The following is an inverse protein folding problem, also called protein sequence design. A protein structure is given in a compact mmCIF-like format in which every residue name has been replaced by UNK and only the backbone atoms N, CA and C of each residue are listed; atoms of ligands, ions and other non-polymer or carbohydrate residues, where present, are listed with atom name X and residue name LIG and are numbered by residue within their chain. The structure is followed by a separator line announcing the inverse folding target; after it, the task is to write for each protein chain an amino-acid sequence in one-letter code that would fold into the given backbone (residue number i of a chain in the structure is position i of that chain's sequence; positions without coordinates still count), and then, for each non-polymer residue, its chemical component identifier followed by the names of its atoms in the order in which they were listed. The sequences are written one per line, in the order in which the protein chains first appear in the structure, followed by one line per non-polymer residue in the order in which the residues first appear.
data_IF_196599073974
#
_entry.id   IF_196599073974
#
_cell.length_a   1.000
_cell.length_b   1.000
_cell.length_c   1.000
_cell.angle_alpha   90.00
_cell.angle_beta   90.00
_cell.angle_gamma   90.00
#
_symmetry.space_group_name_H-M   'P 1'
#
loop_
_entity.id
_entity.type
_entity.pdbx_description
1 polymer ?
#
# COMPACT_ATOMS: atom_id res chain seq x y z
N UNK A 1 29.13 55.48 44.33
CA UNK A 1 28.60 54.88 43.14
C UNK A 1 28.48 55.93 41.91
N UNK A 2 29.44 55.38 40.91
CA UNK A 2 29.54 56.73 39.99
C UNK A 2 29.00 55.87 38.81
N UNK A 3 28.06 56.84 38.43
CA UNK A 3 27.08 57.07 37.06
C UNK A 3 27.32 56.26 35.99
N UNK A 4 26.35 54.89 35.77
CA UNK A 4 26.52 54.42 34.25
C UNK A 4 26.02 55.58 33.76
N UNK A 5 26.99 56.25 32.81
CA UNK A 5 26.40 57.60 31.72
C UNK A 5 25.34 56.99 30.94
N UNK A 6 24.03 58.01 30.55
CA UNK A 6 23.14 57.34 29.79
C UNK A 6 23.37 56.78 28.55
N UNK A 7 24.32 56.50 28.30
CA UNK A 7 24.88 55.96 26.68
C UNK A 7 24.76 53.97 27.44
N UNK A 8 25.59 53.61 28.40
CA UNK A 8 25.68 52.42 28.99
C UNK A 8 24.71 51.61 29.81
N UNK A 9 23.32 52.60 30.12
CA UNK A 9 22.00 52.50 30.81
C UNK A 9 21.34 52.05 29.28
N UNK A 10 21.20 52.82 28.58
CA UNK A 10 20.95 52.57 26.87
C UNK A 10 21.20 51.44 26.21
N UNK A 11 22.25 51.29 26.31
CA UNK A 11 23.04 50.17 25.97
C UNK A 11 22.96 48.64 26.69
N UNK A 12 22.95 48.24 27.83
CA UNK A 12 22.35 47.91 28.64
C UNK A 12 20.80 47.09 28.35
N UNK A 13 20.12 48.29 28.15
CA UNK A 13 18.54 48.17 28.18
C UNK A 13 18.29 47.19 26.47
N UNK A 14 19.10 47.71 25.41
CA UNK A 14 19.23 47.13 24.08
C UNK A 14 19.64 45.92 24.23
N UNK A 15 20.54 45.25 25.07
CA UNK A 15 21.33 43.95 25.09
C UNK A 15 20.25 43.11 25.90
N UNK A 16 20.01 43.61 26.75
CA UNK A 16 18.57 42.72 27.71
C UNK A 16 17.15 42.35 26.18
N UNK A 17 16.88 43.75 25.66
CA UNK A 17 15.57 43.32 24.74
C UNK A 17 16.19 42.84 23.71
N UNK A 18 17.14 42.63 22.98
CA UNK A 18 17.82 42.02 22.07
C UNK A 18 18.32 39.96 22.41
N UNK A 19 18.52 39.76 24.05
CA UNK A 19 18.66 38.85 24.48
C UNK A 19 17.10 37.98 25.37
N UNK A 20 16.08 39.02 25.09
CA UNK A 20 14.71 38.73 25.76
C UNK A 20 14.02 38.14 24.25
N UNK A 21 14.27 38.98 22.88
CA UNK A 21 13.61 38.20 21.84
C UNK A 21 14.50 37.51 21.17
N UNK A 22 15.50 37.35 21.57
CA UNK A 22 16.35 36.22 20.87
C UNK A 22 15.69 34.40 21.79
N UNK A 23 15.40 34.69 23.39
CA UNK A 23 14.67 33.19 24.03
C UNK A 23 13.19 33.27 23.22
N UNK A 24 12.80 34.53 23.07
CA UNK A 24 11.30 34.47 22.85
C UNK A 24 11.25 33.43 21.22
N UNK A 25 11.89 33.48 20.37
CA UNK A 25 12.61 33.53 19.20
C UNK A 25 12.92 31.72 19.20
N UNK A 26 13.98 31.32 20.15
CA UNK A 26 13.91 29.91 20.52
C UNK A 26 13.43 29.08 20.93
N UNK A 27 12.26 29.79 21.75
CA UNK A 27 11.10 28.98 22.99
C UNK A 27 10.20 28.33 21.37
N UNK A 28 10.07 29.48 20.76
CA UNK A 28 9.21 29.41 19.65
C UNK A 28 9.73 28.34 18.17
N UNK A 29 11.09 28.48 18.37
CA UNK A 29 11.69 27.10 17.33
C UNK A 29 11.65 25.58 17.99
N UNK A 30 12.18 25.76 19.42
CA UNK A 30 11.98 24.67 20.26
C UNK A 30 10.69 23.65 20.26
N UNK A 31 9.66 24.42 20.35
CA UNK A 31 8.00 24.02 20.08
C UNK A 31 7.23 23.40 19.14
N UNK A 32 8.30 23.34 17.77
CA UNK A 32 7.47 22.86 16.74
C UNK A 32 7.58 21.04 16.92
N UNK A 33 6.74 20.30 17.25
CA UNK A 33 6.96 19.05 17.52
C UNK A 33 7.23 18.39 15.67
N UNK A 34 8.13 17.67 16.18
CA UNK A 34 8.77 17.04 14.81
C UNK A 34 7.60 15.75 14.15
N UNK A 35 7.44 15.95 13.01
CA UNK A 35 6.18 15.22 12.69
C UNK A 35 6.42 14.04 12.08
N UNK A 36 6.00 13.15 12.52
CA UNK A 36 6.05 11.39 11.96
C UNK A 36 4.92 11.11 11.40
N UNK A 37 5.07 10.37 9.97
CA UNK A 37 4.23 9.59 9.09
C UNK A 37 3.31 8.63 9.84
N UNK A 38 1.51 8.93 10.76
CA UNK A 38 1.31 7.50 11.30
C UNK A 38 0.92 6.61 10.36
N UNK A 39 0.07 6.81 9.14
CA UNK A 39 0.04 6.39 8.07
C UNK A 39 -0.54 6.81 6.66
N UNK A 40 -0.22 6.36 5.39
CA UNK A 40 0.32 6.59 3.96
C UNK A 40 -0.86 5.84 3.21
N UNK A 41 -1.14 6.09 2.06
CA UNK A 41 -1.85 5.61 0.67
C UNK A 41 -3.50 5.41 1.06
N UNK A 42 -3.80 6.24 2.61
CA UNK A 42 -5.33 6.67 2.61
C UNK A 42 -6.35 6.82 1.26
N UNK A 43 -7.28 6.67 1.53
CA UNK A 43 -8.56 7.59 0.74
C UNK A 43 -8.74 8.89 1.51
N UNK A 44 -8.99 9.64 0.65
CA UNK A 44 -9.52 10.89 1.57
C UNK A 44 -10.52 10.61 2.71
N UNK A 45 -11.54 9.93 2.72
CA UNK A 45 -12.75 9.57 3.80
C UNK A 45 -11.90 9.05 5.21
N UNK A 46 -10.79 8.03 4.95
CA UNK A 46 -10.14 7.30 5.99
C UNK A 46 -8.76 8.38 6.53
N UNK A 47 -8.68 8.92 6.24
CA UNK A 47 -7.61 10.15 6.11
C UNK A 47 -8.20 11.22 7.16
N UNK A 48 -9.37 11.63 6.68
CA UNK A 48 -10.26 12.42 7.30
C UNK A 48 -10.43 11.92 8.89
N UNK A 49 -11.31 10.80 8.68
CA UNK A 49 -11.70 10.26 9.98
C UNK A 49 -10.48 9.52 11.05
N UNK A 50 -9.38 9.29 10.79
CA UNK A 50 -8.29 9.27 11.62
C UNK A 50 -7.57 10.27 12.20
N UNK A 51 -7.73 11.17 11.51
CA UNK A 51 -6.87 12.91 11.95
C UNK A 51 -8.15 13.44 12.74
N UNK A 52 -9.14 13.02 12.51
CA UNK A 52 -10.64 13.54 13.59
C UNK A 52 -10.73 12.83 14.78
N UNK A 53 -9.73 11.54 14.81
CA UNK A 53 -9.61 10.52 15.64
C UNK A 53 -8.39 10.60 16.62
N UNK A 54 -7.51 10.62 16.18
CA UNK A 54 -6.10 11.16 16.88
C UNK A 54 -6.57 12.71 16.81
N UNK A 55 -7.16 13.51 16.68
CA UNK A 55 -7.51 15.39 17.62
C UNK A 55 -8.08 14.93 19.03
N UNK A 56 -9.29 13.70 18.66
CA UNK A 56 -10.16 13.44 19.96
C UNK A 56 -8.91 12.79 21.08
N UNK A 57 -7.84 12.45 20.43
CA UNK A 57 -6.62 11.89 21.53
C UNK A 57 -5.88 12.56 22.16
N UNK A 58 -6.20 14.02 21.44
CA UNK A 58 -5.58 15.22 22.12
C UNK A 58 -4.11 15.43 21.40
N UNK A 59 -3.96 14.58 20.22
CA UNK A 59 -2.71 14.89 19.51
C UNK A 59 -3.29 15.70 18.32
N UNK A 60 -2.24 16.89 18.45
CA UNK A 60 -2.09 17.36 16.32
C UNK A 60 -2.09 16.51 15.56
N UNK A 61 -3.00 16.49 14.63
CA UNK A 61 -2.89 15.42 13.36
C UNK A 61 -2.92 16.61 11.97
N UNK A 62 -1.52 16.06 10.70
CA UNK A 62 -2.07 16.71 9.89
C UNK A 62 -1.95 15.82 8.97
N UNK A 63 -2.97 16.59 7.58
CA UNK A 63 -3.18 15.58 6.80
C UNK A 63 -2.26 16.02 5.20
N UNK A 64 -1.74 15.21 4.59
CA UNK A 64 -0.36 15.80 4.05
C UNK A 64 -0.66 14.99 2.57
N UNK A 65 -0.10 14.97 1.59
CA UNK A 65 -0.15 14.09 0.17
C UNK A 65 -1.31 14.74 -0.73
N UNK A 66 -2.13 15.42 -0.15
CA UNK A 66 -3.19 15.99 -0.93
C UNK A 66 -4.61 14.64 -0.46
N UNK A 67 -4.04 14.65 1.12
CA UNK A 67 -5.14 13.99 1.26
C UNK A 67 -5.46 12.54 1.69
N UNK A 68 -4.22 11.80 1.43
CA UNK A 68 -3.41 10.44 1.30
C UNK A 68 -2.73 10.32 1.99
N UNK A 69 -2.18 10.92 3.21
CA UNK A 69 -1.59 10.50 4.58
C UNK A 69 -1.74 11.19 5.59
N UNK A 70 -1.53 10.74 7.01
CA UNK A 70 -1.66 11.50 8.59
C UNK A 70 -0.61 11.78 9.33
N UNK A 71 -0.21 12.93 9.42
CA UNK A 71 0.93 13.00 10.12
C UNK A 71 0.91 13.11 11.72
N UNK A 72 1.61 13.01 12.64
CA UNK A 72 1.14 13.37 13.85
C UNK A 72 2.78 13.43 14.90
N UNK A 73 3.07 13.41 16.10
CA UNK A 73 3.97 14.16 16.92
C UNK A 73 5.11 12.78 16.89
N UNK A 74 6.45 12.53 16.29
CA UNK A 74 7.29 11.34 16.62
C UNK A 74 7.33 10.96 17.44
N UNK A 75 7.39 11.35 18.38
CA UNK A 75 6.98 10.86 20.19
C UNK A 75 5.81 10.03 20.39
N UNK A 76 4.88 10.09 19.75
CA UNK A 76 3.89 9.59 19.67
C UNK A 76 3.05 8.63 18.72
N UNK A 77 3.65 9.07 17.43
CA UNK A 77 3.31 8.06 16.39
C UNK A 77 3.45 6.67 16.73
N UNK A 78 4.06 6.12 17.69
CA UNK A 78 3.97 4.73 18.10
C UNK A 78 2.61 4.23 18.89
N UNK A 79 2.69 4.87 20.00
CA UNK A 79 1.40 5.40 21.11
C UNK A 79 -0.15 5.07 19.71
N UNK A 80 0.08 6.01 19.16
CA UNK A 80 -0.91 6.13 18.21
C UNK A 80 -1.37 5.04 17.56
N UNK A 81 -0.46 4.13 16.79
CA UNK A 81 -0.34 3.47 15.96
C UNK A 81 -1.35 1.94 16.53
N UNK A 82 -1.20 2.19 18.00
CA UNK A 82 -1.10 0.76 19.17
C UNK A 82 -2.78 1.05 18.71
N UNK A 83 -3.31 2.23 19.75
CA UNK A 83 -4.56 2.54 19.86
C UNK A 83 -5.71 2.59 18.70
N UNK A 84 -5.00 3.01 17.69
CA UNK A 84 -5.66 2.96 16.39
C UNK A 84 -5.82 1.41 15.42
N UNK A 85 -4.89 0.48 16.07
CA UNK A 85 -5.08 -0.55 15.83
C UNK A 85 -6.05 -1.68 17.02
N UNK A 86 -5.90 -0.99 17.88
CA UNK A 86 -7.68 -2.02 18.91
C UNK A 86 -8.64 -1.50 18.70
N UNK A 87 -8.81 -0.47 17.59
CA UNK A 87 -10.07 0.08 17.28
C UNK A 87 -9.94 -0.28 15.40
N UNK A 88 -9.72 -1.30 14.95
CA UNK A 88 -9.59 -1.49 13.64
C UNK A 88 -9.22 -0.45 12.29
N UNK A 89 -8.52 0.65 13.15
CA UNK A 89 -8.33 1.49 12.10
C UNK A 89 -6.46 1.38 11.43
N UNK A 90 -6.65 1.38 10.14
CA UNK A 90 -7.29 1.65 9.54
C UNK A 90 -7.93 0.96 8.72
N UNK A 91 -9.40 0.81 8.27
CA UNK A 91 -9.81 -0.31 7.40
C UNK A 91 -9.20 -0.61 5.59
N UNK A 92 -8.44 0.59 5.91
CA UNK A 92 -7.69 -0.38 4.26
C UNK A 92 -6.46 0.58 4.22
N UNK A 93 -5.87 1.12 4.79
CA UNK A 93 -4.46 1.65 5.07
C UNK A 93 -3.39 0.58 5.15
N UNK A 94 -2.07 0.78 4.39
CA UNK A 94 -1.37 0.21 4.61
C UNK A 94 -0.11 0.68 5.91
N UNK A 95 0.31 -0.23 6.40
CA UNK A 95 0.58 0.08 8.06
C UNK A 95 2.43 0.63 7.30
N UNK A 96 3.09 1.41 7.42
CA UNK A 96 4.29 2.31 6.75
C UNK A 96 5.36 0.87 6.65
N UNK A 97 5.66 0.71 5.37
CA UNK A 97 6.90 0.12 5.04
C UNK A 97 7.84 1.17 4.32
N UNK A 98 7.41 2.13 3.95
CA UNK A 98 8.46 3.11 3.58
C UNK A 98 9.85 3.72 4.18
N UNK A 99 9.57 3.14 5.68
CA UNK A 99 11.35 3.17 6.20
C UNK A 99 12.03 1.93 5.01
N UNK A 100 11.63 0.75 4.59
CA UNK A 100 12.24 0.18 3.43
C UNK A 100 12.19 0.68 1.80
N UNK A 101 11.45 1.15 1.57
CA UNK A 101 11.88 2.36 0.38
C UNK A 101 12.37 3.19 0.36
N UNK A 102 12.52 3.86 1.33
CA UNK A 102 14.02 5.29 1.35
C UNK A 102 15.01 4.87 2.29
N UNK A 103 15.50 3.88 2.48
CA UNK A 103 16.67 2.94 2.95
C UNK A 103 17.59 2.93 1.96
N UNK A 104 18.20 4.26 1.37
CA UNK A 104 19.36 3.70 0.65
C UNK A 104 19.67 2.54 -0.76
N UNK A 105 20.14 3.21 -1.66
CA UNK A 105 20.56 2.95 -2.58
C UNK A 105 22.15 1.82 -2.68
N UNK A 106 22.48 1.77 -1.42
CA UNK A 106 23.09 0.48 -0.54
C UNK A 106 22.56 -0.94 -0.86
N UNK A 107 21.98 -1.54 -1.74
CA UNK A 107 22.30 -2.80 -2.01
C UNK A 107 20.54 -3.05 -2.01
N UNK A 108 19.83 -3.25 -3.25
CA UNK A 108 18.68 -4.47 -3.26
C UNK A 108 19.06 -5.62 -3.07
N UNK A 109 18.54 -6.37 -2.03
CA UNK A 109 18.82 -7.97 -2.01
C UNK A 109 17.71 -8.23 -3.35
N UNK A 110 18.31 -9.60 -3.90
CA UNK A 110 17.54 -10.00 -4.71
C UNK A 110 16.15 -10.17 -4.76
N UNK A 111 16.33 -10.61 -3.05
CA UNK A 111 14.59 -10.93 -2.65
C UNK A 111 13.46 -9.84 -2.60
N UNK A 112 14.25 -8.31 -2.68
CA UNK A 112 13.85 -6.96 -2.88
C UNK A 112 12.74 -6.65 -4.31
N UNK A 113 14.24 -6.96 -5.30
CA UNK A 113 14.17 -6.69 -6.52
C UNK A 113 13.11 -7.72 -7.37
N UNK A 114 13.05 -9.44 -6.71
CA UNK A 114 11.97 -10.02 -7.06
C UNK A 114 10.54 -10.06 -6.83
N UNK A 115 10.13 -9.13 -5.51
CA UNK A 115 8.94 -8.55 -5.20
C UNK A 115 8.65 -7.36 -5.45
N UNK A 116 9.49 -6.49 -6.41
CA UNK A 116 9.22 -5.24 -6.92
C UNK A 116 8.96 -5.82 -8.32
N UNK A 117 9.57 -6.61 -9.13
CA UNK A 117 9.07 -6.88 -10.22
C UNK A 117 8.08 -7.66 -10.25
N UNK A 118 7.54 -8.59 -9.16
CA UNK A 118 6.35 -9.36 -8.99
C UNK A 118 5.26 -7.90 -9.58
N UNK A 119 5.34 -6.88 -8.12
CA UNK A 119 4.39 -6.36 -8.11
C UNK A 119 3.91 -5.25 -9.27
N UNK A 120 5.63 -4.99 -9.90
CA UNK A 120 5.17 -4.35 -11.38
C UNK A 120 4.37 -5.23 -12.27
N UNK A 121 4.88 -6.82 -12.35
CA UNK A 121 4.17 -7.11 -13.62
C UNK A 121 2.54 -7.21 -12.87
N UNK A 122 2.13 -7.47 -12.07
CA UNK A 122 0.47 -7.65 -11.42
C UNK A 122 -0.32 -6.50 -12.19
N UNK A 123 0.96 -5.17 -11.71
CA UNK A 123 -0.17 -4.13 -11.63
C UNK A 123 0.02 -3.69 -13.55
N UNK A 124 0.68 -4.21 -14.37
CA UNK A 124 1.12 -3.65 -15.72
C UNK A 124 -0.09 -5.13 -16.53
N UNK A 125 -0.04 -6.12 -15.97
CA UNK A 125 -1.22 -7.45 -16.12
C UNK A 125 -2.81 -6.77 -16.34
N UNK A 126 -2.56 -5.87 -14.99
CA UNK A 126 -4.46 -5.19 -14.26
C UNK A 126 -4.38 -4.12 -15.24
N UNK A 127 -3.57 -3.51 -16.09
CA UNK A 127 -3.91 -2.35 -16.98
C UNK A 127 -4.34 -3.00 -18.38
N UNK A 128 -3.38 -3.79 -18.53
CA UNK A 128 -3.73 -4.41 -20.21
C UNK A 128 -4.88 -5.10 -19.90
N UNK A 129 -5.43 -6.01 -18.99
CA UNK A 129 -6.44 -6.68 -19.20
C UNK A 129 -7.88 -5.55 -18.95
N UNK A 130 -7.86 -4.76 -18.36
CA UNK A 130 -8.65 -3.35 -18.13
C UNK A 130 -8.99 -2.86 -19.04
N UNK A 131 -7.53 -2.43 -20.37
CA UNK A 131 -7.77 -1.94 -21.54
C UNK A 131 -9.06 -2.66 -22.36
N UNK A 132 -9.60 -4.26 -22.12
CA UNK A 132 -10.44 -4.48 -23.24
C UNK A 132 -11.85 -4.22 -22.50
N UNK A 133 -13.26 -3.78 -23.43
CA UNK A 133 -14.03 -2.85 -23.09
C UNK A 133 -14.84 -3.63 -22.50
N UNK A 134 -15.10 -5.03 -22.19
CA UNK A 134 -15.60 -5.81 -21.52
C UNK A 134 -15.05 -5.33 -20.07
N UNK A 135 -14.09 -5.06 -19.54
CA UNK A 135 -13.07 -5.18 -18.37
C UNK A 135 -13.52 -3.83 -17.53
N UNK A 136 -13.95 -3.92 -16.62
CA UNK A 136 -14.17 -2.58 -15.52
C UNK A 136 -13.01 -2.68 -15.00
N UNK A 137 -12.26 -3.44 -14.03
CA UNK A 137 -11.29 -3.84 -12.84
C UNK A 137 -10.93 -5.03 -13.01
N UNK A 138 -9.73 -5.55 -12.92
CA UNK A 138 -8.39 -6.41 -13.13
C UNK A 138 -7.72 -6.61 -11.84
N UNK A 139 -7.35 -7.72 -11.50
CA UNK A 139 -6.49 -7.90 -10.55
C UNK A 139 -5.94 -9.15 -10.41
N UNK A 140 -4.63 -8.92 -10.96
CA UNK A 140 -3.58 -10.34 -10.91
C UNK A 140 -2.51 -10.54 -9.82
N UNK A 141 -2.74 -11.80 -9.26
CA UNK A 141 -1.87 -12.14 -7.96
C UNK A 141 -1.31 -13.82 -9.22
N UNK A 142 0.01 -13.11 -8.98
CA UNK A 142 1.27 -13.91 -9.17
C UNK A 142 1.88 -15.19 -8.26
N UNK A 143 2.05 -16.30 -8.50
CA UNK A 143 2.59 -17.05 -7.37
C UNK A 143 4.31 -17.56 -8.91
N UNK A 144 5.19 -16.93 -8.13
CA UNK A 144 6.47 -17.33 -8.69
C UNK A 144 7.25 -17.85 -7.57
N UNK A 145 7.64 -19.20 -8.27
CA UNK A 145 8.90 -20.15 -7.57
C UNK A 145 10.10 -19.48 -7.42
N UNK A 146 10.55 -19.58 -5.68
CA UNK A 146 11.88 -19.19 -5.66
C UNK A 146 12.93 -19.77 -6.00
N UNK A 147 13.84 -19.79 -6.98
CA UNK A 147 14.90 -20.71 -7.50
C UNK A 147 15.84 -20.89 -5.99
N UNK A 148 15.71 -22.24 -5.74
CA UNK A 148 16.12 -22.87 -5.24
C UNK A 148 17.08 -23.46 -5.24
N UNK A 149 18.27 -23.25 -5.70
CA UNK A 149 19.64 -24.08 -5.97
C UNK A 149 19.71 -25.34 -5.35
N UNK A 150 19.33 -26.08 -4.53
CA UNK A 150 19.25 -27.45 -4.18
C UNK A 150 18.37 -28.03 -4.02
N UNK A 151 16.57 -27.74 -4.89
CA UNK A 151 15.73 -28.32 -4.58
C UNK A 151 15.65 -29.17 -5.98
N UNK A 152 15.31 -30.84 -5.82
CA UNK A 152 14.72 -31.72 -7.06
C UNK A 152 13.36 -31.06 -7.58
N UNK A 153 12.80 -30.46 -7.07
CA UNK A 153 11.50 -30.11 -7.21
C UNK A 153 11.62 -28.55 -7.74
N UNK A 154 10.99 -28.59 -9.01
CA UNK A 154 11.05 -27.27 -9.88
C UNK A 154 9.32 -27.21 -9.63
N UNK A 155 9.47 -26.24 -8.28
CA UNK A 155 7.78 -25.07 -8.86
C UNK A 155 7.35 -24.72 -9.50
N UNK A 156 6.08 -25.45 -9.97
CA UNK A 156 5.72 -24.25 -11.52
C UNK A 156 4.71 -22.98 -10.88
N UNK A 157 5.37 -21.90 -11.33
CA UNK A 157 4.45 -20.65 -11.44
C UNK A 157 3.11 -20.93 -11.87
N UNK A 158 1.87 -20.10 -11.31
CA UNK A 158 0.71 -19.67 -11.36
C UNK A 158 0.25 -18.60 -10.69
N UNK A 159 -1.08 -18.47 -11.62
CA UNK A 159 -1.86 -17.47 -11.37
C UNK A 159 -3.08 -17.08 -11.30
N UNK A 160 -3.85 -16.35 -10.39
CA UNK A 160 -5.19 -15.83 -10.10
C UNK A 160 -5.57 -14.40 -10.67
N UNK A 161 -6.33 -14.50 -11.45
CA UNK A 161 -7.08 -13.20 -12.24
C UNK A 161 -8.27 -12.83 -11.78
N UNK A 162 -8.84 -11.73 -10.98
CA UNK A 162 -10.25 -12.06 -10.67
C UNK A 162 -10.61 -10.29 -11.40
N UNK A 163 -11.61 -10.67 -12.21
CA UNK A 163 -12.35 -9.74 -13.43
C UNK A 163 -13.69 -9.01 -12.96
N UNK A 164 -13.62 -7.87 -12.94
CA UNK A 164 -15.33 -6.95 -12.88
C UNK A 164 -15.52 -6.84 -14.22
N UNK A 165 -16.67 -7.27 -14.71
CA UNK A 165 -17.26 -6.85 -15.56
C UNK A 165 -18.24 -5.48 -16.03
N UNK A 166 -17.90 -4.61 -16.94
CA UNK A 166 -18.39 -3.78 -17.41
C UNK A 166 -20.43 -4.14 -18.02
N UNK A 167 -21.15 -3.75 -17.31
CA UNK A 167 -22.77 -3.60 -17.48
C UNK A 167 -23.33 -4.63 -17.54
N UNK A 168 -23.32 -5.68 -16.68
CA UNK A 168 -24.03 -7.07 -16.95
C UNK A 168 -23.18 -8.07 -18.03
N UNK A 169 -22.43 -7.82 -18.67
CA UNK A 169 -21.89 -8.72 -19.81
C UNK A 169 -21.11 -9.38 -18.87
N UNK A 170 -20.99 -10.68 -20.32
CA UNK A 170 -19.54 -12.00 -19.67
C UNK A 170 -18.99 -12.10 -20.45
N UNK A 171 -17.99 -12.48 -20.22
CA UNK A 171 -16.15 -13.15 -20.64
C UNK A 171 -17.24 -14.34 -21.91
N UNK A 172 -17.05 -13.77 -23.04
CA UNK A 172 -16.85 -15.35 -23.71
C UNK A 172 -16.17 -16.37 -23.46
N UNK A 173 -15.24 -17.56 -24.03
CA UNK A 173 -14.18 -18.67 -23.82
C UNK A 173 -12.95 -18.02 -24.44
N UNK A 174 -13.63 -17.31 -25.85
CA UNK A 174 -12.29 -16.85 -26.39
C UNK A 174 -11.30 -15.36 -26.01
N UNK A 175 -12.12 -14.57 -24.91
CA UNK A 175 -11.50 -14.18 -24.32
C UNK A 175 -10.82 -14.30 -23.29
N UNK A 176 -11.98 -15.10 -22.52
CA UNK A 176 -10.79 -15.66 -21.09
C UNK A 176 -9.82 -16.91 -21.71
N UNK A 177 -9.62 -17.44 -22.87
CA UNK A 177 -8.38 -17.66 -23.39
C UNK A 177 -7.37 -16.55 -23.62
N UNK A 178 -7.83 -15.52 -24.83
CA UNK A 178 -7.00 -14.60 -24.57
C UNK A 178 -5.68 -14.03 -23.35
N UNK A 179 -6.96 -13.95 -22.21
CA UNK A 179 -6.89 -13.21 -21.02
C UNK A 179 -5.68 -14.27 -20.28
N UNK A 180 -5.86 -15.65 -20.30
CA UNK A 180 -5.10 -16.79 -20.21
C UNK A 180 -4.24 -16.83 -20.84
N UNK A 181 -3.75 -16.44 -22.29
CA UNK A 181 -3.09 -16.20 -23.24
C UNK A 181 -1.62 -15.17 -22.36
N UNK A 182 -2.62 -14.34 -22.75
CA UNK A 182 -1.98 -12.97 -21.56
C UNK A 182 -0.96 -13.03 -20.98
N UNK A 183 -1.43 -13.70 -20.04
CA UNK A 183 -0.89 -13.62 -18.35
C UNK A 183 0.24 -14.85 -18.43
N UNK A 184 0.01 -16.35 -19.43
CA UNK A 184 0.78 -17.10 -19.67
C UNK A 184 2.61 -16.66 -20.23
N UNK A 185 2.07 -15.69 -21.32
CA UNK A 185 3.07 -14.88 -21.79
C UNK A 185 4.21 -14.23 -21.22
N UNK A 186 3.58 -13.58 -20.60
CA UNK A 186 4.22 -12.24 -19.66
C UNK A 186 5.31 -13.16 -18.10
N UNK A 187 4.93 -14.38 -18.05
CA UNK A 187 5.71 -15.03 -16.58
C UNK A 187 6.68 -15.85 -16.99
N UNK A 188 7.33 -16.46 -17.05
CA UNK A 188 8.24 -17.32 -17.86
C UNK A 188 7.79 -18.63 -17.20
N UNK A 189 7.60 -20.07 -17.88
CA UNK A 189 7.36 -20.67 -17.17
C UNK A 189 5.69 -21.19 -16.96
N UNK A 190 4.96 -20.71 -16.92
CA UNK A 190 3.48 -20.04 -16.48
C UNK A 190 2.66 -20.91 -17.71
N UNK A 191 2.01 -21.76 -17.45
CA UNK A 191 1.05 -22.31 -18.64
C UNK A 191 -0.15 -21.95 -18.77
N UNK A 192 -1.36 -21.70 -19.15
CA UNK A 192 -2.69 -21.52 -19.52
C UNK A 192 -3.32 -21.65 -18.64
N UNK A 193 -3.47 -23.44 -18.22
CA UNK A 193 -3.90 -24.26 -17.90
C UNK A 193 -3.47 -23.98 -15.67
N UNK A 194 -2.51 -23.27 -15.42
CA UNK A 194 -2.34 -22.99 -14.15
C UNK A 194 -2.77 -21.32 -13.69
N UNK A 195 -3.63 -21.10 -14.48
CA UNK A 195 -4.64 -19.73 -14.52
C UNK A 195 -5.96 -19.95 -14.40
N UNK A 196 -6.20 -19.42 -12.95
CA UNK A 196 -7.44 -19.29 -12.05
C UNK A 196 -8.19 -17.79 -12.51
N UNK A 197 -9.03 -17.72 -13.37
CA UNK A 197 -9.97 -16.87 -13.67
C UNK A 197 -11.32 -17.01 -12.70
N UNK A 198 -12.07 -16.11 -12.48
CA UNK A 198 -12.92 -15.69 -11.33
C UNK A 198 -13.70 -13.99 -11.71
N UNK A 199 -14.96 -14.01 -11.57
CA UNK A 199 -16.00 -13.07 -11.52
C UNK A 199 -15.53 -12.18 -10.58
N UNK A 200 -16.09 -11.15 -10.01
CA UNK A 200 -16.08 -10.72 -8.96
C UNK A 200 -17.04 -10.88 -7.81
N UNK A 201 -18.43 -11.71 -8.75
CA UNK A 201 -19.62 -11.98 -8.22
C UNK A 201 -18.84 -13.64 -7.82
N UNK A 202 -17.85 -14.08 -7.64
CA UNK A 202 -17.19 -15.66 -7.56
C UNK A 202 -17.90 -16.52 -8.21
N UNK A 203 -18.17 -16.24 -9.38
CA UNK A 203 -18.56 -17.53 -10.28
C UNK A 203 -16.85 -17.20 -11.31
N UNK A 204 -16.85 -18.81 -11.08
CA UNK A 204 -15.41 -19.48 -11.68
C UNK A 204 -15.66 -19.15 -13.28
N UNK A 205 -14.90 -18.28 -14.00
CA UNK A 205 -14.95 -18.38 -15.45
C UNK A 205 -13.79 -19.57 -16.27
N UNK A 206 -12.41 -19.50 -15.32
CA UNK A 206 -11.87 -20.93 -15.56
C UNK A 206 -11.12 -21.37 -14.42
N UNK A 207 -11.06 -22.68 -14.53
CA UNK A 207 -10.36 -23.29 -13.46
C UNK A 207 -8.92 -23.58 -13.42
N UNK A 208 -8.17 -22.88 -13.12
CA UNK A 208 -6.40 -23.18 -13.06
C UNK A 208 -6.79 -24.34 -12.24
N UNK A 209 -5.83 -25.57 -12.85
CA UNK A 209 -5.48 -26.18 -11.79
C UNK A 209 -6.23 -27.46 -11.57
N UNK A 210 -7.19 -28.21 -12.74
CA UNK A 210 -7.70 -29.16 -12.31
C UNK A 210 -7.48 -30.11 -13.49
N UNK A 211 -7.30 -31.23 -13.38
CA UNK A 211 -7.13 -32.65 -13.42
C UNK A 211 -8.45 -32.95 -14.55
N UNK A 212 -8.78 -33.45 -15.79
CA UNK A 212 -10.14 -33.12 -16.64
C UNK A 212 -11.22 -34.03 -15.85
N UNK A 213 -10.92 -34.58 -14.49
CA UNK A 213 -12.02 -35.82 -13.80
C UNK A 213 -12.85 -34.94 -12.58
N UNK A 214 -12.71 -33.71 -11.99
CA UNK A 214 -12.84 -33.19 -10.86
C UNK A 214 -14.92 -32.98 -10.94
N UNK A 215 -14.47 -32.18 -12.47
CA UNK A 215 -15.66 -31.30 -12.66
C UNK A 215 -17.06 -32.34 -12.84
N UNK A 216 -16.46 -33.11 -13.67
CA UNK A 216 -17.61 -34.79 -14.08
C UNK A 216 -18.38 -34.50 -12.58
N UNK A 217 -17.40 -34.97 -11.85
CA UNK A 217 -17.88 -35.55 -10.22
C UNK A 217 -19.12 -34.41 -9.58
N UNK A 218 -18.98 -32.96 -9.97
CA UNK A 218 -19.88 -32.11 -9.35
C UNK A 218 -20.74 -31.82 -9.89
N UNK A 219 -20.78 -32.00 -11.16
CA UNK A 219 -22.32 -32.04 -12.36
C UNK A 219 -22.49 -33.28 -11.81
N UNK A 220 -22.15 -34.33 -12.09
CA UNK A 220 -22.95 -35.95 -11.61
C UNK A 220 -23.86 -35.56 -10.27
N UNK A 221 -22.93 -35.28 -9.44
CA UNK A 221 -23.69 -34.84 -8.03
C UNK A 221 -25.32 -34.07 -7.58
N UNK A 222 -25.23 -33.32 -8.88
CA UNK A 222 -26.53 -32.45 -8.54
C UNK A 222 -27.35 -33.02 -9.95
N UNK A 223 -27.56 -34.21 -10.59
CA UNK A 223 -28.28 -34.42 -11.63
C UNK A 223 -28.97 -35.74 -10.43
N UNK A 224 -28.25 -36.61 -9.64
CA UNK A 224 -29.36 -37.33 -8.55
C UNK A 224 -29.90 -36.92 -7.38
N UNK A 225 -30.63 -35.90 -7.71
CA UNK A 225 -31.23 -35.11 -5.87
C UNK A 225 -32.34 -34.42 -6.69
#
# INVERSE_FOLDING_TARGET
MRGLGPVRLAMMGGVMFLMLGFFIFLLTKLGQPNMALLFSELNSTDSNSIAAEVGRLGFPAEVRDQGTSVWVPADKALELRLKMADRGLPVGGKVGFEIFDETDTLGTTDFLQNVNLRRALEGELGRTIQSMDIVHRARVHLVMPRRQLFSREEQQPSASVVLAMRSNKRLDHEQVSAVQNLVASAVPGLKPGRITIIDDKGKLLSPGFEDDQSVNTIAAKNEER
#
